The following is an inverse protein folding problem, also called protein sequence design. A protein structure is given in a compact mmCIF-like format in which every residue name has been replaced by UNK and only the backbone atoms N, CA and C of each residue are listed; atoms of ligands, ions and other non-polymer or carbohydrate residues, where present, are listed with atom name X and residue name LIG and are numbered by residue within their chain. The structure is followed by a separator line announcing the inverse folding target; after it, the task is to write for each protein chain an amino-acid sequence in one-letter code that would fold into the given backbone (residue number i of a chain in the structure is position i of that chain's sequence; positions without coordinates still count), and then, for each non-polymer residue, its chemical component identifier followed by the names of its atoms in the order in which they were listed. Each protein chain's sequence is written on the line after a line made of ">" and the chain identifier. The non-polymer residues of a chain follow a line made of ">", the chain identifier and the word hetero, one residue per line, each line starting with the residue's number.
data_IF_724031350392
#
_entry.id   IF_724031350392
#
_cell.length_a   1.000
_cell.length_b   1.000
_cell.length_c   1.000
_cell.angle_alpha   90.00
_cell.angle_beta   90.00
_cell.angle_gamma   90.00
#
_symmetry.space_group_name_H-M   'P 1'
#
loop_
_entity.id
_entity.type
_entity.pdbx_description
1 polymer ?
#
# COMPACT_ATOMS: atom_id res chain seq x y z
N UNK A 1 12.48 -16.07 -28.09
CA UNK A 1 11.14 -16.63 -27.52
C UNK A 1 9.95 -15.61 -28.18
N UNK A 2 10.01 -14.26 -29.01
CA UNK A 2 9.31 -13.37 -29.63
C UNK A 2 8.22 -13.96 -30.61
N UNK A 3 8.83 -14.92 -31.49
CA UNK A 3 8.28 -15.88 -32.80
C UNK A 3 6.75 -16.54 -32.06
N UNK A 4 6.36 -16.63 -30.78
CA UNK A 4 5.28 -17.44 -30.83
C UNK A 4 4.39 -15.98 -30.12
N UNK A 5 4.21 -15.34 -30.00
CA UNK A 5 3.43 -14.23 -29.73
C UNK A 5 2.76 -12.84 -30.63
N UNK A 6 2.24 -13.06 -30.79
CA UNK A 6 1.61 -11.64 -32.22
C UNK A 6 2.46 -10.69 -31.94
N UNK A 7 2.73 -10.00 -32.89
CA UNK A 7 3.75 -8.75 -32.94
C UNK A 7 3.02 -7.18 -32.29
N UNK A 8 3.37 -6.88 -31.54
CA UNK A 8 3.25 -5.44 -30.99
C UNK A 8 3.55 -4.53 -31.61
N UNK A 9 2.66 -2.89 -31.88
CA UNK A 9 3.64 -1.74 -32.42
C UNK A 9 4.83 -1.20 -30.86
N UNK A 10 5.71 -0.85 -31.96
CA UNK A 10 6.28 0.52 -30.49
C UNK A 10 5.41 1.17 -29.66
N UNK A 11 4.17 1.84 -29.83
CA UNK A 11 3.24 2.25 -29.34
C UNK A 11 2.13 1.60 -29.30
N UNK A 12 1.73 1.05 -27.74
CA UNK A 12 0.69 0.28 -27.69
C UNK A 12 -0.43 1.03 -26.96
N UNK A 13 -0.17 2.25 -26.52
CA UNK A 13 -1.01 3.25 -26.39
C UNK A 13 -2.40 3.27 -27.33
N UNK A 14 -3.59 3.05 -26.44
CA UNK A 14 -5.07 3.47 -27.44
C UNK A 14 -6.02 4.66 -26.93
N UNK A 15 -5.89 4.94 -28.18
CA UNK A 15 -6.99 6.60 -28.44
C UNK A 15 -8.22 6.24 -28.42
N UNK A 16 -9.49 7.22 -27.96
CA UNK A 16 -10.15 7.47 -27.92
C UNK A 16 -11.35 8.64 -27.72
N UNK A 17 -12.17 7.81 -28.21
CA UNK A 17 -13.56 9.27 -27.90
C UNK A 17 -15.07 8.60 -27.02
N UNK A 18 -15.59 9.13 -26.47
CA UNK A 18 -16.65 9.06 -25.64
C UNK A 18 -17.70 9.90 -26.06
N UNK A 19 -19.12 9.01 -26.48
CA UNK A 19 -20.02 9.97 -26.73
C UNK A 19 -21.59 9.06 -26.25
N UNK A 20 -22.78 9.95 -26.43
CA UNK A 20 -23.69 9.11 -25.49
C UNK A 20 -23.89 8.46 -26.71
N UNK A 21 -24.87 7.31 -26.03
CA UNK A 21 -25.82 6.17 -26.70
C UNK A 21 -27.37 6.52 -27.26
N UNK A 22 -27.44 6.81 -29.20
CA UNK A 22 -28.55 7.07 -28.90
C UNK A 22 -29.41 6.57 -28.85
N UNK A 23 -29.60 5.05 -28.22
CA UNK A 23 -31.12 4.34 -27.66
C UNK A 23 -30.92 4.86 -25.74
N UNK A 24 -30.21 4.95 -25.37
CA UNK A 24 -30.93 5.27 -23.85
C UNK A 24 -29.53 6.53 -23.31
N UNK A 25 -30.02 7.49 -22.88
CA UNK A 25 -29.38 8.73 -22.57
C UNK A 25 -28.50 8.33 -20.72
N UNK A 26 -28.84 7.17 -20.53
CA UNK A 26 -27.86 6.79 -19.22
C UNK A 26 -26.77 6.37 -19.71
N UNK A 27 -26.51 5.74 -20.84
CA UNK A 27 -25.32 4.80 -21.65
C UNK A 27 -24.40 5.69 -22.53
N UNK A 28 -23.58 5.36 -22.09
CA UNK A 28 -22.07 5.77 -23.28
C UNK A 28 -21.61 4.94 -23.97
N UNK A 29 -21.09 5.28 -24.70
CA UNK A 29 -20.35 4.35 -25.57
C UNK A 29 -18.94 4.96 -25.86
N UNK A 30 -18.03 4.46 -26.02
CA UNK A 30 -16.53 4.45 -26.06
C UNK A 30 -15.94 3.89 -27.62
N UNK A 31 -15.45 4.69 -28.53
CA UNK A 31 -14.97 4.54 -29.85
C UNK A 31 -13.53 4.56 -29.26
N UNK A 32 -12.44 3.52 -29.20
CA UNK A 32 -11.09 3.18 -29.13
C UNK A 32 -10.68 2.95 -30.85
N UNK A 33 -9.64 3.27 -30.47
CA UNK A 33 -8.61 2.46 -31.98
C UNK A 33 -7.52 2.81 -31.43
N UNK A 34 -6.91 1.59 -32.12
CA UNK A 34 -5.12 1.31 -32.03
C UNK A 34 -4.12 1.38 -33.11
N UNK A 35 -2.80 1.25 -33.02
CA UNK A 35 -2.02 1.07 -33.87
C UNK A 35 -1.87 -0.78 -34.57
N UNK A 36 -1.60 -0.71 -35.42
CA UNK A 36 -1.49 -2.40 -35.59
C UNK A 36 -0.66 -2.59 -36.32
N UNK A 37 0.28 -4.23 -35.91
CA UNK A 37 1.62 -4.24 -37.17
C UNK A 37 1.80 -4.43 -38.08
N UNK A 38 2.08 -4.62 -39.61
CA UNK A 38 1.93 -4.66 -40.91
C UNK A 38 1.38 -6.11 -40.47
N UNK A 39 2.46 -6.66 -39.91
CA UNK A 39 2.63 -8.15 -40.43
C UNK A 39 1.12 -9.04 -39.56
N UNK A 40 0.50 -8.45 -38.78
CA UNK A 40 -0.70 -8.41 -38.19
C UNK A 40 -2.24 -8.26 -39.63
N UNK A 41 -1.78 -7.26 -40.07
CA UNK A 41 -2.92 -6.54 -41.01
C UNK A 41 -3.09 -7.51 -42.40
N UNK A 42 -1.66 -8.07 -42.94
CA UNK A 42 -1.33 -8.81 -44.12
C UNK A 42 -1.20 -10.12 -43.89
N UNK A 43 -1.36 -10.68 -42.29
CA UNK A 43 -1.48 -12.50 -42.32
C UNK A 43 -2.78 -13.11 -43.21
N UNK A 44 -2.66 -14.09 -43.03
CA UNK A 44 -3.52 -14.83 -43.37
C UNK A 44 -5.01 -14.43 -43.06
N UNK A 45 -6.44 -14.53 -43.08
CA UNK A 45 -7.27 -14.23 -43.34
C UNK A 45 -7.94 -14.95 -41.59
N UNK A 46 -8.18 -14.39 -41.05
CA UNK A 46 -8.96 -14.83 -39.44
C UNK A 46 -7.43 -15.47 -38.82
N UNK A 47 -6.33 -15.14 -38.96
CA UNK A 47 -5.41 -15.74 -38.46
C UNK A 47 -4.86 -14.89 -37.09
N UNK A 48 -5.25 -13.85 -36.92
CA UNK A 48 -5.27 -12.70 -35.64
C UNK A 48 -6.93 -12.26 -35.59
N UNK A 49 -7.07 -11.78 -34.40
CA UNK A 49 -8.15 -11.06 -34.06
C UNK A 49 -7.58 -9.92 -32.39
N UNK A 50 -8.28 -8.78 -33.03
CA UNK A 50 -8.38 -7.89 -31.31
C UNK A 50 -9.85 -8.04 -30.90
N UNK A 51 -9.24 -8.06 -29.42
CA UNK A 51 -10.50 -8.48 -28.50
C UNK A 51 -9.69 -7.61 -27.29
N UNK A 52 -11.18 -6.54 -27.24
CA UNK A 52 -11.19 -5.60 -26.22
C UNK A 52 -12.32 -6.33 -24.94
N UNK A 53 -11.55 -6.36 -23.30
CA UNK A 53 -11.73 -6.82 -22.68
C UNK A 53 -12.66 -5.71 -21.93
N UNK A 54 -13.54 -5.28 -21.21
CA UNK A 54 -14.32 -4.25 -20.48
C UNK A 54 -14.19 -4.80 -18.98
N UNK A 55 -13.31 -4.37 -17.90
CA UNK A 55 -14.00 -4.46 -16.28
C UNK A 55 -14.34 -3.29 -15.86
N UNK A 56 -14.53 -3.35 -14.64
CA UNK A 56 -14.92 -2.49 -13.24
C UNK A 56 -13.54 -2.55 -12.45
N UNK A 57 -12.62 -2.76 -12.64
CA UNK A 57 -11.52 -3.39 -11.81
C UNK A 57 -10.04 -3.23 -12.71
N UNK A 58 -8.83 -3.23 -12.39
CA UNK A 58 -8.14 -3.35 -13.13
C UNK A 58 -7.76 -4.90 -13.48
N UNK A 59 -7.41 -5.19 -14.56
CA UNK A 59 -7.37 -6.97 -14.82
C UNK A 59 -6.40 -7.03 -13.50
N UNK A 60 -6.31 -7.73 -13.22
CA UNK A 60 -4.87 -8.45 -12.56
C UNK A 60 -4.48 -9.92 -13.34
N UNK A 61 -3.88 -9.72 -14.51
CA UNK A 61 -3.39 -10.83 -15.91
C UNK A 61 -2.29 -11.37 -15.07
N UNK A 62 -1.96 -11.55 -14.17
CA UNK A 62 -1.06 -12.41 -13.61
C UNK A 62 -1.12 -14.07 -13.22
N UNK A 63 -2.56 -13.68 -12.86
CA UNK A 63 -3.48 -15.58 -12.39
C UNK A 63 -4.07 -15.89 -13.79
N UNK A 64 -3.32 -16.75 -14.69
CA UNK A 64 -4.12 -17.89 -15.74
C UNK A 64 -5.59 -18.75 -14.49
N UNK A 65 -6.86 -18.47 -14.85
CA UNK A 65 -7.75 -18.96 -14.07
C UNK A 65 -9.25 -18.13 -14.19
N UNK A 66 -8.90 -16.75 -12.74
CA UNK A 66 -9.53 -16.29 -12.46
C UNK A 66 -10.64 -15.29 -13.41
N UNK A 67 -11.27 -15.46 -14.18
CA UNK A 67 -11.69 -14.43 -15.72
C UNK A 67 -13.07 -13.82 -14.71
N UNK A 68 -13.82 -13.85 -13.58
CA UNK A 68 -14.82 -13.51 -13.16
C UNK A 68 -15.03 -12.49 -12.20
N UNK A 69 -14.04 -11.86 -11.91
CA UNK A 69 -14.94 -11.22 -10.51
C UNK A 69 -14.61 -9.04 -11.42
N UNK A 70 -15.41 -9.02 -12.23
CA UNK A 70 -15.87 -7.35 -12.79
C UNK A 70 -15.60 -6.97 -13.97
N UNK A 71 -15.52 -8.16 -14.90
CA UNK A 71 -15.58 -8.71 -16.05
C UNK A 71 -16.87 -7.83 -16.65
N UNK A 72 -17.02 -7.31 -17.48
CA UNK A 72 -18.10 -6.11 -18.14
C UNK A 72 -19.03 -7.25 -19.57
N UNK A 73 -17.71 -6.88 -20.11
CA UNK A 73 -18.35 -7.40 -21.20
C UNK A 73 -16.99 -7.68 -22.20
N UNK A 74 -16.97 -8.89 -23.57
CA UNK A 74 -15.66 -8.90 -24.40
C UNK A 74 -15.98 -8.21 -25.60
N UNK A 75 -15.13 -7.58 -26.35
CA UNK A 75 -15.46 -7.38 -28.01
C UNK A 75 -14.75 -8.13 -28.89
N UNK A 76 -15.25 -8.23 -29.86
CA UNK A 76 -13.91 -8.84 -31.28
C UNK A 76 -14.05 -8.68 -32.05
N UNK A 77 -12.88 -8.01 -32.97
CA UNK A 77 -13.47 -7.49 -34.57
C UNK A 77 -12.22 -8.66 -34.96
N UNK A 78 -12.07 -8.58 -36.50
CA UNK A 78 -10.89 -9.15 -37.51
C UNK A 78 -9.50 -8.09 -37.65
N UNK A 79 -8.39 -8.46 -37.57
CA UNK A 79 -7.57 -8.27 -37.75
C UNK A 79 -7.45 -7.10 -38.95
N UNK A 80 -8.44 -6.87 -40.01
CA UNK A 80 -8.51 -5.55 -40.61
C UNK A 80 -8.74 -4.30 -39.65
N UNK A 81 -9.52 -4.53 -38.88
CA UNK A 81 -10.21 -3.54 -37.87
C UNK A 81 -9.34 -3.25 -36.76
N UNK A 82 -9.07 -1.61 -36.93
CA UNK A 82 -8.15 -0.92 -35.81
C UNK A 82 -8.65 -0.45 -35.19
N UNK A 83 -10.10 -0.52 -35.16
CA UNK A 83 -10.92 0.44 -34.21
C UNK A 83 -12.26 -0.36 -34.02
N UNK A 84 -12.96 0.18 -32.57
CA UNK A 84 -14.25 -0.82 -32.20
C UNK A 84 -15.28 -0.07 -31.35
N UNK A 85 -16.22 0.06 -31.25
CA UNK A 85 -16.97 0.79 -30.38
C UNK A 85 -17.75 -0.28 -29.44
N UNK A 86 -17.52 0.31 -27.96
CA UNK A 86 -18.09 -0.89 -26.58
C UNK A 86 -19.35 0.08 -26.43
N UNK A 87 -20.51 -0.12 -26.32
CA UNK A 87 -21.77 0.20 -26.24
C UNK A 87 -21.94 -0.03 -24.79
N UNK A 88 -23.25 0.59 -24.35
CA UNK A 88 -24.55 0.09 -22.95
C UNK A 88 -23.25 0.40 -21.80
N UNK A 89 -21.93 1.47 -21.72
CA UNK A 89 -21.76 1.79 -20.62
C UNK A 89 -22.29 2.56 -19.60
N UNK A 90 -22.16 2.50 -18.71
CA UNK A 90 -23.08 3.13 -17.45
C UNK A 90 -22.60 4.39 -17.07
N UNK A 91 -23.37 5.61 -17.34
CA UNK A 91 -22.99 6.87 -16.87
C UNK A 91 -22.59 6.74 -15.39
N UNK A 92 -21.61 7.53 -14.76
CA UNK A 92 -21.28 7.69 -13.36
C UNK A 92 -20.21 6.12 -13.16
N UNK A 93 -19.63 5.66 -13.82
CA UNK A 93 -18.93 4.68 -13.36
C UNK A 93 -17.33 4.76 -14.52
N UNK A 94 -16.48 4.05 -13.61
CA UNK A 94 -14.89 3.90 -14.42
C UNK A 94 -15.36 2.57 -15.33
N UNK A 95 -14.04 2.47 -16.04
CA UNK A 95 -14.07 1.06 -16.80
C UNK A 95 -12.51 0.79 -17.45
N UNK A 96 -12.08 -0.12 -17.39
CA UNK A 96 -10.56 -0.54 -18.03
C UNK A 96 -10.74 -1.29 -19.05
N UNK A 97 -10.45 -1.09 -20.27
CA UNK A 97 -10.38 -1.40 -21.40
C UNK A 97 -9.44 -1.81 -21.69
N UNK A 98 -8.92 -3.01 -21.88
CA UNK A 98 -7.53 -3.87 -22.66
C UNK A 98 -7.91 -4.76 -23.25
N UNK A 99 -7.38 -4.03 -24.49
CA UNK A 99 -6.90 -4.55 -26.16
C UNK A 99 -6.40 -5.59 -26.24
N UNK A 100 -6.60 -7.04 -26.73
CA UNK A 100 -5.58 -8.06 -26.68
C UNK A 100 -5.32 -8.28 -28.28
N UNK A 101 -4.85 -8.82 -29.00
CA UNK A 101 -4.28 -9.72 -30.08
C UNK A 101 -4.02 -10.74 -29.87
N UNK A 102 -5.20 -11.56 -30.48
CA UNK A 102 -4.93 -13.21 -30.65
C UNK A 102 -4.29 -13.66 -31.58
N UNK A 103 -3.27 -14.71 -31.79
CA UNK A 103 -2.92 -15.52 -33.09
C UNK A 103 -3.71 -16.96 -32.38
N UNK A 104 -4.75 -16.69 -33.41
CA UNK A 104 -5.43 -17.91 -33.47
C UNK A 104 -4.86 -19.49 -33.74
N UNK A 105 -3.68 -19.34 -34.65
CA UNK A 105 -2.94 -20.75 -34.77
C UNK A 105 -2.30 -21.19 -33.55
N UNK A 106 -1.27 -19.79 -33.02
CA UNK A 106 -0.71 -20.48 -31.49
C UNK A 106 -0.77 -20.66 -30.24
N UNK A 107 -2.11 -19.82 -30.22
CA UNK A 107 -3.16 -19.42 -29.18
C UNK A 107 -2.53 -18.56 -28.09
N UNK A 108 -1.40 -17.93 -28.46
CA UNK A 108 -0.67 -16.93 -27.81
C UNK A 108 -1.47 -15.96 -28.08
N UNK A 109 -1.49 -14.75 -27.02
CA UNK A 109 -2.23 -13.24 -26.99
C UNK A 109 -1.04 -12.36 -26.45
N UNK A 110 -0.95 -11.05 -27.08
CA UNK A 110 -0.38 -9.75 -26.64
C UNK A 110 -1.44 -8.84 -26.29
N UNK A 111 -0.79 -7.85 -25.10
CA UNK A 111 -1.78 -7.07 -25.13
C UNK A 111 -0.82 -5.21 -24.79
N UNK A 112 -2.54 -4.74 -25.19
CA UNK A 112 -1.70 -3.38 -25.23
C UNK A 112 -2.09 -2.74 -24.06
N UNK A 113 -1.75 -1.26 -24.03
CA UNK A 113 -1.94 -0.43 -22.71
C UNK A 113 -3.59 -0.77 -22.17
N UNK A 114 -3.78 -1.24 -21.19
CA UNK A 114 -4.83 -0.58 -20.66
C UNK A 114 -5.49 1.09 -20.47
N UNK A 115 -6.36 1.26 -21.13
CA UNK A 115 -7.09 2.19 -20.95
C UNK A 115 -7.95 2.45 -20.28
N UNK A 116 -7.83 3.29 -19.33
CA UNK A 116 -8.93 3.79 -18.28
C UNK A 116 -10.04 5.04 -18.66
N UNK A 117 -11.09 4.99 -18.90
CA UNK A 117 -12.61 5.45 -18.97
C UNK A 117 -13.49 5.49 -17.80
N UNK A 118 -13.50 7.40 -17.79
CA UNK A 118 -14.40 7.78 -16.57
C UNK A 118 -15.60 8.44 -17.81
N UNK A 119 -16.69 7.55 -17.19
CA UNK A 119 -18.17 7.87 -17.81
C UNK A 119 -18.63 9.22 -17.18
N UNK A 120 -18.73 10.61 -17.47
CA UNK A 120 -19.32 11.66 -16.29
C UNK A 120 -20.76 11.46 -16.65
N UNK A 121 -21.78 11.85 -15.69
CA UNK A 121 -23.03 12.17 -15.70
C UNK A 121 -23.39 13.64 -16.32
N UNK A 122 -24.27 13.48 -17.11
CA UNK A 122 -24.81 14.92 -17.32
C UNK A 122 -25.10 15.73 -16.33
N UNK A 123 -24.64 17.10 -16.43
CA UNK A 123 -25.19 17.94 -14.66
C UNK A 123 -26.46 18.04 -15.10
N UNK A 124 -27.22 17.73 -13.91
CA UNK A 124 -28.44 17.91 -13.92
C UNK A 124 -28.22 19.33 -13.21
N UNK A 125 -29.37 20.67 -13.41
CA UNK A 125 -29.06 21.29 -12.70
C UNK A 125 -29.39 21.55 -11.52
N UNK A 126 -28.77 20.96 -10.71
CA UNK A 126 -28.79 20.95 -8.85
C UNK A 126 -27.90 21.79 -7.79
N UNK A 127 -28.61 22.88 -7.70
CA UNK A 127 -27.75 23.53 -6.63
C UNK A 127 -27.34 22.46 -5.26
N UNK A 128 -26.48 21.89 -5.89
CA UNK A 128 -25.68 20.73 -4.35
C UNK A 128 -24.26 21.59 -4.65
N UNK A 129 -24.07 21.99 -3.92
CA UNK A 129 -22.71 22.63 -3.47
C UNK A 129 -21.56 21.20 -3.88
N UNK A 130 -20.82 21.16 -5.16
CA UNK A 130 -19.23 20.20 -4.73
C UNK A 130 -18.88 20.76 -3.69
N UNK A 131 -19.25 19.64 -2.10
CA UNK A 131 -18.47 19.95 -1.60
C UNK A 131 -16.93 19.41 -2.28
N UNK A 132 -16.11 20.39 -2.28
CA UNK A 132 -14.44 20.61 -2.45
C UNK A 132 -14.09 19.04 -1.74
N UNK A 133 -13.55 17.91 -2.28
CA UNK A 133 -13.33 17.16 -1.28
C UNK A 133 -11.86 18.47 -1.00
N UNK A 134 -11.95 18.56 0.51
CA UNK A 134 -11.10 19.48 0.82
C UNK A 134 -10.19 18.74 0.82
N UNK A 135 -9.28 19.63 -0.52
CA UNK A 135 -7.53 19.02 -0.85
C UNK A 135 -6.61 19.39 0.69
N UNK A 136 -6.22 18.36 1.27
CA UNK A 136 -5.89 18.61 2.57
C UNK A 136 -4.20 19.31 2.51
N UNK A 137 -4.05 20.05 2.97
CA UNK A 137 -2.40 20.83 2.96
C UNK A 137 -1.97 20.03 4.02
N UNK A 138 -0.67 19.32 3.42
CA UNK A 138 0.67 18.59 4.26
C UNK A 138 1.63 19.88 4.51
N UNK A 139 1.69 20.04 5.83
CA UNK A 139 2.75 20.65 6.34
C UNK A 139 4.47 20.44 6.03
N UNK A 140 5.15 21.16 5.95
CA UNK A 140 6.71 20.84 5.95
C UNK A 140 7.10 20.02 7.28
N UNK A 141 7.69 19.06 7.46
CA UNK A 141 7.83 18.64 8.79
C UNK A 141 6.92 18.21 9.85
N UNK A 142 5.64 18.50 9.35
CA UNK A 142 4.36 18.45 10.74
C UNK A 142 3.78 16.89 10.48
N UNK A 143 3.86 16.20 11.54
CA UNK A 143 2.85 14.75 11.54
C UNK A 143 1.20 15.69 11.55
N UNK A 144 0.70 14.93 10.51
CA UNK A 144 -0.84 15.31 10.43
C UNK A 144 -1.56 13.55 10.42
N UNK A 145 -2.70 13.66 11.34
CA UNK A 145 -3.74 11.99 11.37
C UNK A 145 -4.35 12.58 10.15
N UNK A 146 -5.01 11.68 9.35
CA UNK A 146 -5.96 11.67 8.57
C UNK A 146 -6.93 10.12 9.01
N UNK A 147 -8.18 10.52 8.47
CA UNK A 147 -8.87 9.79 8.77
C UNK A 147 -9.53 9.06 6.88
N UNK A 148 -9.45 7.92 6.60
CA UNK A 148 -10.35 7.35 5.53
C UNK A 148 -11.37 6.33 5.72
N UNK A 149 -12.47 6.88 4.83
CA UNK A 149 -13.97 6.83 5.25
C UNK A 149 -14.11 5.27 5.03
N UNK A 150 -15.27 4.71 5.10
CA UNK A 150 -14.93 3.53 5.39
C UNK A 150 -16.16 2.79 3.93
N UNK A 151 -15.16 2.74 3.23
CA UNK A 151 -15.40 2.77 1.80
C UNK A 151 -14.35 2.34 1.07
N UNK A 152 -14.47 0.67 0.29
CA UNK A 152 -13.43 0.47 -0.37
C UNK A 152 -13.05 1.48 -1.11
N UNK A 153 -11.74 1.81 -1.90
CA UNK A 153 -11.38 2.58 -3.23
C UNK A 153 -11.79 4.42 -2.83
N UNK A 154 -12.07 4.49 -1.63
CA UNK A 154 -12.13 5.78 -1.34
C UNK A 154 -11.03 6.61 -0.98
N UNK A 155 -10.97 7.30 -1.22
CA UNK A 155 -9.35 8.22 -1.46
C UNK A 155 -9.43 9.46 -0.96
N UNK A 156 -8.39 10.03 -0.03
CA UNK A 156 -7.85 11.51 0.67
C UNK A 156 -6.77 11.97 -0.37
N UNK A 157 -6.52 13.25 -0.68
CA UNK A 157 -5.65 13.96 -0.91
C UNK A 157 -4.65 14.73 -0.61
N UNK A 158 -3.25 14.89 -0.57
CA UNK A 158 -2.91 15.77 0.54
C UNK A 158 -1.71 16.06 -0.30
N UNK A 159 -1.80 17.62 -0.52
CA UNK A 159 -1.09 18.83 -1.66
C UNK A 159 0.52 18.90 -0.10
N UNK A 160 1.16 18.88 -0.97
CA UNK A 160 2.45 19.65 -0.32
C UNK A 160 3.47 19.89 -1.07
N UNK A 161 3.99 21.32 -0.81
CA UNK A 161 4.62 22.38 -1.52
C UNK A 161 6.08 22.35 -1.31
N UNK A 162 6.71 21.79 -2.55
CA UNK A 162 8.16 22.02 -2.37
C UNK A 162 8.73 23.20 -3.09
N UNK A 163 9.52 24.52 -1.64
CA UNK A 163 10.37 25.62 -2.00
C UNK A 163 11.28 25.46 -3.26
N UNK A 164 11.32 26.75 -3.92
CA UNK A 164 12.42 26.98 -4.76
C UNK A 164 13.41 27.53 -4.69
N UNK A 165 14.51 27.33 -2.85
CA UNK A 165 15.44 27.38 -2.73
C UNK A 165 15.79 25.97 -2.62
N UNK A 166 14.99 24.81 -2.98
CA UNK A 166 15.82 23.50 -3.05
C UNK A 166 16.79 23.69 -4.21
N UNK A 167 18.45 23.56 -3.78
CA UNK A 167 19.09 23.45 -5.18
C UNK A 167 19.11 21.85 -5.52
N UNK A 168 19.32 21.53 -7.12
CA UNK A 168 19.34 20.43 -8.08
C UNK A 168 19.08 19.28 -7.39
N UNK A 169 18.27 18.47 -8.02
CA UNK A 169 17.64 17.18 -7.42
C UNK A 169 17.36 17.20 -5.77
N UNK A 170 16.04 17.64 -5.52
CA UNK A 170 15.44 17.94 -4.34
C UNK A 170 14.65 16.70 -4.14
N UNK A 171 14.81 15.69 -2.94
CA UNK A 171 14.49 14.42 -2.74
C UNK A 171 13.46 14.93 -1.41
N UNK A 172 12.36 14.14 -1.35
CA UNK A 172 10.76 14.58 -0.19
C UNK A 172 11.27 12.70 0.50
N UNK A 173 11.14 13.27 1.61
CA UNK A 173 10.61 11.90 2.60
C UNK A 173 9.23 11.89 2.73
N UNK A 174 8.60 11.14 2.43
CA UNK A 174 6.80 10.97 2.76
C UNK A 174 7.12 9.64 3.75
N UNK A 175 6.40 10.08 4.83
CA UNK A 175 5.83 8.61 5.72
C UNK A 175 4.50 8.32 6.06
N UNK A 176 4.28 7.50 5.84
CA UNK A 176 3.04 6.91 5.97
C UNK A 176 2.93 6.09 6.94
N UNK A 177 1.79 6.09 8.17
CA UNK A 177 1.33 5.55 9.43
C UNK A 177 0.53 4.87 9.16
N UNK A 178 -0.14 3.54 8.33
CA UNK A 178 -1.46 3.03 8.01
C UNK A 178 -1.74 2.24 9.68
N UNK A 179 -2.32 3.25 10.37
CA UNK A 179 -2.39 2.79 11.58
C UNK A 179 -3.82 1.47 12.16
N UNK A 180 -4.59 1.07 10.65
CA UNK A 180 -5.80 0.33 10.61
C UNK A 180 -5.77 0.24 9.35
N UNK A 181 -5.69 -1.60 9.36
CA UNK A 181 -5.59 -2.27 7.72
C UNK A 181 -4.71 -1.82 6.85
N UNK A 182 -5.19 -2.17 5.54
CA UNK A 182 -4.34 -1.74 4.53
C UNK A 182 -5.03 -0.60 4.08
N UNK A 183 -3.61 0.55 3.68
CA UNK A 183 -3.89 1.14 2.37
C UNK A 183 -3.10 1.29 1.41
N UNK A 184 -3.24 2.05 0.33
CA UNK A 184 -2.03 2.28 -0.75
C UNK A 184 -1.95 3.86 -1.16
N UNK A 185 -0.76 3.99 -0.91
CA UNK A 185 -0.13 5.60 -1.32
C UNK A 185 -0.17 5.87 -3.23
N UNK A 186 -0.28 6.68 -3.46
CA UNK A 186 -0.38 7.43 -5.06
C UNK A 186 0.61 8.47 -4.43
N UNK A 187 1.65 8.92 -5.67
CA UNK A 187 2.08 10.45 -5.51
C UNK A 187 2.08 10.62 -7.63
N UNK A 188 1.65 12.09 -6.92
CA UNK A 188 1.32 13.04 -8.27
C UNK A 188 1.78 14.09 -8.31
N UNK A 189 2.48 14.60 -9.57
CA UNK A 189 2.80 15.79 -9.78
C UNK A 189 2.13 16.28 -11.34
N UNK A 190 1.98 17.43 -11.12
CA UNK A 190 0.81 18.30 -12.44
C UNK A 190 -0.08 17.23 -12.87
N UNK A 191 -0.91 16.17 -12.14
CA UNK A 191 -1.68 15.40 -12.31
C UNK A 191 -1.20 14.09 -13.20
N UNK A 192 0.36 14.15 -12.99
CA UNK A 192 1.05 13.05 -13.49
C UNK A 192 1.42 11.65 -12.63
N UNK A 193 0.56 10.75 -12.60
CA UNK A 193 1.13 9.46 -11.47
C UNK A 193 2.64 9.59 -11.89
N UNK A 194 3.69 9.55 -10.69
CA UNK A 194 5.09 9.25 -10.52
C UNK A 194 5.05 7.69 -10.22
N UNK A 195 4.42 7.64 -8.66
CA UNK A 195 4.49 6.07 -8.21
C UNK A 195 3.31 5.54 -7.41
N UNK A 196 2.56 4.27 -7.53
CA UNK A 196 2.03 3.95 -6.83
C UNK A 196 2.97 2.87 -5.62
N UNK A 197 2.42 2.52 -4.31
CA UNK A 197 2.19 1.34 -3.74
C UNK A 197 1.59 0.36 -3.68
N UNK A 198 1.97 -1.12 -3.64
CA UNK A 198 1.20 -1.94 -3.02
C UNK A 198 0.23 -1.72 -1.89
N UNK A 199 -0.46 -2.79 -1.72
CA UNK A 199 -1.25 -2.46 -0.35
C UNK A 199 -0.33 -2.51 0.64
N UNK A 200 -0.46 -1.89 1.77
CA UNK A 200 0.35 -1.89 2.78
C UNK A 200 -0.19 -1.66 4.65
N UNK A 201 0.06 -1.99 5.13
CA UNK A 201 -0.22 -1.88 7.08
C UNK A 201 1.03 -1.35 7.27
N UNK A 202 1.00 -0.64 8.81
CA UNK A 202 1.36 -0.06 9.45
C UNK A 202 2.37 1.01 8.72
N UNK A 203 4.01 1.53 9.32
CA UNK A 203 4.83 2.06 9.10
C UNK A 203 5.51 1.97 8.08
N UNK A 204 5.30 3.16 6.73
CA UNK A 204 6.20 3.16 5.76
C UNK A 204 7.12 4.05 5.42
N UNK A 205 8.03 4.25 4.65
CA UNK A 205 8.83 5.46 4.48
C UNK A 205 8.82 5.07 2.30
N UNK A 206 8.51 6.58 2.35
CA UNK A 206 9.05 6.86 0.38
C UNK A 206 9.77 8.00 0.52
N UNK A 207 10.79 7.36 -0.39
CA UNK A 207 11.75 8.88 -0.81
C UNK A 207 11.63 8.64 -2.31
N UNK A 208 11.03 9.98 -2.42
CA UNK A 208 11.01 10.82 -3.78
C UNK A 208 11.52 11.09 -3.76
N UNK A 209 12.55 10.76 -5.20
CA UNK A 209 13.63 11.75 -5.73
C UNK A 209 13.61 12.49 -6.76
N UNK A 210 14.72 13.12 -7.11
CA UNK A 210 14.39 14.06 -8.66
C UNK A 210 13.04 15.06 -8.40
N UNK A 211 12.72 15.28 -7.09
CA UNK A 211 11.71 16.65 -6.77
C UNK A 211 12.06 17.82 -7.44
N UNK A 212 11.32 18.53 -8.42
CA UNK A 212 11.56 19.86 -8.23
C UNK A 212 10.81 20.88 -7.40
N UNK A 213 10.92 22.09 -7.29
CA UNK A 213 9.76 23.01 -7.00
C UNK A 213 8.53 23.16 -7.77
N UNK A 214 7.96 23.11 -6.70
CA UNK A 214 6.21 22.77 -7.06
C UNK A 214 5.25 21.98 -6.41
N UNK A 215 4.47 21.80 -6.46
CA UNK A 215 3.33 20.98 -6.24
C UNK A 215 3.47 19.31 -6.14
N UNK A 216 3.41 18.62 -5.07
CA UNK A 216 3.32 17.39 -5.04
C UNK A 216 1.92 16.82 -4.47
N UNK A 217 1.44 15.75 -5.08
CA UNK A 217 -0.27 15.45 -4.51
C UNK A 217 0.26 13.84 -4.15
N UNK A 218 0.07 13.51 -2.60
CA UNK A 218 -0.23 12.28 -2.15
C UNK A 218 -1.92 11.78 -1.54
N UNK A 219 -1.98 11.08 -2.28
CA UNK A 219 -2.95 10.37 -2.50
C UNK A 219 -3.44 8.85 -1.46
N UNK A 220 -3.68 9.11 -0.42
CA UNK A 220 -3.93 7.53 0.01
C UNK A 220 -5.31 7.34 0.03
N UNK A 221 -5.33 5.97 -0.49
CA UNK A 221 -6.77 5.18 -0.97
C UNK A 221 -7.12 3.96 0.28
N UNK A 222 -8.21 3.48 0.55
CA UNK A 222 -8.43 2.90 1.18
C UNK A 222 -8.65 1.02 0.65
N UNK A 223 -7.95 0.65 1.34
CA UNK A 223 -7.91 -0.93 0.19
C UNK A 223 -9.35 -1.84 0.60
N UNK A 224 -10.08 -1.60 1.97
CA UNK A 224 -11.04 -2.44 2.19
C UNK A 224 -12.18 -1.08 2.85
N UNK A 225 -13.42 -2.26 3.02
CA UNK A 225 -14.50 -1.41 3.32
C UNK A 225 -14.42 -0.69 4.95
N UNK A 226 -13.32 -0.50 5.96
CA UNK A 226 -14.08 -0.19 6.91
C UNK A 226 -13.05 1.03 7.21
N UNK A 227 -13.53 2.05 8.02
CA UNK A 227 -12.70 3.64 7.86
C UNK A 227 -11.45 3.57 8.55
N UNK A 228 -10.50 3.98 8.00
CA UNK A 228 -8.74 3.80 8.28
C UNK A 228 -8.51 5.52 9.12
N UNK A 229 -7.78 5.17 10.65
CA UNK A 229 -6.97 6.01 10.54
C UNK A 229 -5.43 6.13 10.31
N UNK A 230 -4.68 7.28 9.48
CA UNK A 230 -3.27 7.29 9.14
C UNK A 230 -2.88 8.31 9.60
N UNK A 231 -1.57 8.43 10.11
CA UNK A 231 -0.58 8.95 9.99
C UNK A 231 0.47 9.66 8.97
N UNK A 232 0.54 10.55 8.44
CA UNK A 232 1.39 11.40 7.50
C UNK A 232 2.14 12.23 7.90
N UNK A 233 3.67 12.12 7.17
CA UNK A 233 4.32 13.07 7.50
C UNK A 233 5.68 13.65 6.22
N UNK A 234 5.57 14.74 6.00
CA UNK A 234 6.52 14.99 4.66
C UNK A 234 7.54 15.75 4.92
N UNK A 235 8.47 15.55 4.54
CA UNK A 235 9.41 16.92 4.50
C UNK A 235 10.72 16.72 3.23
N UNK A 236 11.53 17.58 2.96
CA UNK A 236 12.41 17.62 2.22
C UNK A 236 13.72 17.52 3.64
N UNK A 237 13.80 17.59 4.43
CA UNK A 237 14.73 17.09 5.72
C UNK A 237 14.46 16.44 6.39
N UNK A 238 14.86 14.93 5.99
CA UNK A 238 14.51 13.78 6.56
C UNK A 238 15.20 13.56 7.79
N UNK A 239 15.87 14.42 8.48
CA UNK A 239 16.74 14.00 9.71
C UNK A 239 15.53 14.72 10.85
N UNK A 240 14.29 15.49 10.13
CA UNK A 240 13.18 16.13 10.93
C UNK A 240 12.18 15.20 11.58
N UNK A 241 12.26 14.27 10.70
CA UNK A 241 11.40 13.02 10.86
C UNK A 241 11.12 12.73 12.36
N UNK A 242 9.41 12.61 13.13
CA UNK A 242 9.41 12.50 14.23
C UNK A 242 9.68 10.75 14.94
N UNK A 243 10.22 10.04 13.87
CA UNK A 243 10.19 8.37 13.94
C UNK A 243 11.18 8.14 14.09
N UNK A 244 11.99 7.14 14.68
CA UNK A 244 13.56 7.03 15.02
C UNK A 244 13.87 5.96 13.86
N UNK A 245 15.31 5.98 13.78
CA UNK A 245 15.69 5.52 12.29
C UNK A 245 16.22 4.13 13.13
N UNK A 246 15.27 3.25 12.77
CA UNK A 246 15.41 1.62 12.79
C UNK A 246 16.26 0.99 12.48
N UNK A 247 17.05 -0.14 12.81
CA UNK A 247 17.69 -0.96 11.70
C UNK A 247 16.57 -1.82 10.88
N UNK A 248 17.34 -2.45 9.57
CA UNK A 248 16.94 -3.07 8.96
C UNK A 248 16.18 -4.19 9.29
N UNK A 249 17.20 -4.69 10.04
CA UNK A 249 16.58 -6.12 10.44
C UNK A 249 15.91 -5.52 12.46
N UNK A 250 14.91 -5.43 12.45
CA UNK A 250 13.97 -5.50 13.63
C UNK A 250 13.72 -6.44 14.42
N UNK A 251 14.25 -7.36 14.58
CA UNK A 251 13.96 -8.69 15.21
C UNK A 251 14.52 -8.50 16.53
N UNK A 252 13.92 -8.97 17.28
CA UNK A 252 13.87 -9.52 18.66
C UNK A 252 14.40 -10.98 18.61
N UNK A 253 15.37 -11.42 19.52
CA UNK A 253 15.92 -12.79 19.81
C UNK A 253 15.61 -12.99 21.45
N UNK A 254 15.05 -14.58 21.45
CA UNK A 254 15.44 -14.80 23.09
C UNK A 254 16.44 -15.48 23.11
N UNK A 255 17.59 -14.95 24.06
CA UNK A 255 19.03 -15.19 23.95
C UNK A 255 19.25 -16.77 24.88
N UNK A 256 18.17 -16.28 26.41
CA UNK A 256 18.22 -17.08 27.24
C UNK A 256 16.84 -17.20 27.59
N UNK A 257 16.28 -18.08 28.20
CA UNK A 257 15.19 -18.16 29.14
C UNK A 257 15.08 -19.48 30.35
N UNK A 258 14.62 -19.32 31.45
CA UNK A 258 14.24 -20.23 32.32
C UNK A 258 12.64 -20.46 32.44
N UNK A 259 12.43 -21.12 33.48
CA UNK A 259 11.06 -21.06 34.12
C UNK A 259 10.42 -20.32 34.59
N UNK A 260 11.17 -19.24 34.76
CA UNK A 260 10.76 -17.52 35.26
C UNK A 260 11.45 -16.44 34.82
N UNK A 261 12.63 -16.34 33.76
CA UNK A 261 12.85 -15.69 33.14
C UNK A 261 13.20 -15.28 31.70
N UNK A 262 13.08 -14.50 31.00
CA UNK A 262 13.39 -14.69 29.54
C UNK A 262 14.29 -13.47 28.76
N UNK A 263 15.67 -13.48 28.48
CA UNK A 263 16.89 -12.36 28.10
C UNK A 263 16.11 -12.68 26.84
N UNK A 264 15.80 -11.06 26.12
CA UNK A 264 15.82 -10.66 25.24
C UNK A 264 16.57 -9.62 24.48
N UNK A 265 17.37 -9.55 23.17
CA UNK A 265 18.59 -9.07 22.35
C UNK A 265 17.64 -8.32 21.39
N UNK A 266 17.52 -7.57 20.64
CA UNK A 266 17.53 -6.72 19.45
C UNK A 266 18.71 -5.23 19.13
N UNK A 267 18.92 -5.51 17.96
CA UNK A 267 19.52 -3.97 17.31
C UNK A 267 19.09 -2.83 17.53
N UNK A 268 19.66 -1.82 18.59
CA UNK A 268 19.79 -0.51 18.24
C UNK A 268 19.57 0.32 17.14
N UNK A 269 18.73 1.30 17.29
CA UNK A 269 18.15 2.46 16.16
C UNK A 269 19.40 3.12 16.36
N UNK A 270 19.62 4.16 15.00
CA UNK A 270 20.89 5.05 14.31
C UNK A 270 20.47 6.13 14.69
N UNK A 271 19.87 6.64 15.73
CA UNK A 271 19.49 7.81 16.52
C UNK A 271 20.39 7.98 17.96
N UNK A 272 20.70 9.09 17.95
CA UNK A 272 21.71 9.44 18.92
C UNK A 272 21.19 9.59 20.63
N UNK A 273 19.86 9.37 20.98
CA UNK A 273 19.38 9.15 21.91
C UNK A 273 17.81 8.60 21.79
N UNK A 274 17.53 7.46 21.71
CA UNK A 274 16.59 6.75 21.94
C UNK A 274 16.26 5.81 23.31
N UNK A 275 15.14 6.11 23.61
CA UNK A 275 14.44 4.61 24.74
C UNK A 275 13.64 3.47 23.73
N UNK A 276 13.89 2.54 24.52
CA UNK A 276 12.93 1.11 24.48
C UNK A 276 12.30 1.02 25.36
N UNK A 277 11.10 0.67 25.40
CA UNK A 277 9.63 0.01 26.06
C UNK A 277 9.51 -1.60 25.78
N UNK A 278 9.51 -2.05 26.49
CA UNK A 278 9.45 -3.74 26.67
C UNK A 278 8.00 -3.94 27.20
N UNK A 279 6.97 -4.22 26.58
CA UNK A 279 5.48 -4.40 26.90
C UNK A 279 5.32 -6.13 26.88
N UNK A 280 4.72 -6.85 27.52
CA UNK A 280 4.22 -7.88 27.55
C UNK A 280 3.23 -8.14 27.74
N UNK A 281 2.69 -9.54 27.47
CA UNK A 281 1.22 -9.76 27.40
C UNK A 281 1.50 -11.86 27.98
N UNK A 282 0.58 -11.97 29.07
CA UNK A 282 0.69 -13.64 28.61
C UNK A 282 -0.84 -14.13 27.84
N UNK A 283 0.08 -15.15 27.06
CA UNK A 283 -0.97 -16.00 26.24
C UNK A 283 -1.92 -16.39 26.68
N UNK A 284 -2.46 -17.29 26.07
CA UNK A 284 -3.33 -18.30 26.32
C UNK A 284 -3.33 -19.48 25.30
N UNK A 285 -3.27 -20.81 25.77
CA UNK A 285 -2.75 -21.68 24.59
C UNK A 285 -4.09 -22.13 23.48
N UNK A 286 -5.27 -21.03 23.80
CA UNK A 286 -6.17 -20.84 23.13
C UNK A 286 -5.76 -19.84 21.80
N UNK A 287 -4.66 -19.10 22.22
CA UNK A 287 -4.86 -17.50 20.97
C UNK A 287 -3.94 -18.44 19.81
N UNK A 288 -3.28 -19.03 20.13
CA UNK A 288 -2.62 -20.06 18.95
C UNK A 288 -3.13 -20.86 18.18
N UNK A 289 -4.23 -21.59 18.70
CA UNK A 289 -5.21 -22.65 18.10
C UNK A 289 -6.26 -21.93 17.16
N UNK A 290 -6.70 -20.58 18.27
CA UNK A 290 -7.64 -19.81 17.12
C UNK A 290 -6.99 -18.89 16.13
N UNK A 291 -5.79 -18.39 16.34
CA UNK A 291 -5.26 -18.36 14.88
C UNK A 291 -5.02 -18.92 13.94
N UNK A 292 -4.71 -19.88 14.32
CA UNK A 292 -4.58 -21.29 12.87
C UNK A 292 -6.20 -21.61 13.00
N UNK A 293 -7.59 -21.73 13.94
CA UNK A 293 -8.58 -22.00 13.26
C UNK A 293 -9.35 -20.77 12.38
N UNK A 294 -8.82 -19.58 12.91
CA UNK A 294 -8.93 -18.44 12.36
C UNK A 294 -8.48 -18.35 10.55
N UNK A 295 -7.28 -18.39 10.42
CA UNK A 295 -6.44 -18.95 9.13
C UNK A 295 -7.06 -19.93 7.95
N UNK A 296 -8.02 -20.99 8.90
CA UNK A 296 -8.38 -22.04 8.52
C UNK A 296 -9.86 -21.65 7.93
N UNK A 297 -10.58 -21.51 8.43
CA UNK A 297 -11.95 -20.37 8.20
C UNK A 297 -11.96 -18.98 7.69
N UNK A 298 -10.67 -18.32 7.20
CA UNK A 298 -10.27 -17.13 6.41
C UNK A 298 -11.39 -16.51 6.00
N UNK A 299 -12.69 -17.24 5.04
CA UNK A 299 -13.74 -16.75 4.20
C UNK A 299 -14.83 -16.77 5.26
N UNK A 300 -15.31 -17.69 6.07
CA UNK A 300 -16.65 -17.70 6.87
C UNK A 300 -16.15 -16.21 8.21
N UNK A 301 -15.07 -16.21 8.54
CA UNK A 301 -15.04 -14.86 9.88
C UNK A 301 -14.80 -13.72 9.18
N UNK A 302 -14.55 -13.72 8.03
CA UNK A 302 -14.49 -12.23 7.50
C UNK A 302 -15.90 -11.85 6.88
N UNK A 303 -16.95 -12.12 6.95
CA UNK A 303 -18.26 -12.10 6.99
C UNK A 303 -19.15 -12.03 8.29
N UNK A 304 -18.48 -12.77 9.38
CA UNK A 304 -19.62 -12.57 10.30
C UNK A 304 -18.96 -11.86 11.87
N UNK A 305 -18.06 -11.74 11.92
CA UNK A 305 -17.24 -11.28 12.47
C UNK A 305 -15.96 -10.19 12.52
N UNK A 306 -16.22 -9.10 11.75
CA UNK A 306 -15.44 -7.80 11.08
C UNK A 306 -15.72 -7.30 11.94
N UNK A 307 -16.84 -6.90 12.69
CA UNK A 307 -17.22 -5.80 13.69
C UNK A 307 -16.36 -5.97 15.13
N UNK A 308 -16.07 -7.39 15.79
CA UNK A 308 -15.37 -7.52 16.91
C UNK A 308 -13.71 -7.49 17.31
N UNK A 309 -13.44 -7.77 16.14
CA UNK A 309 -12.03 -7.57 15.61
C UNK A 309 -11.32 -6.42 16.36
N UNK A 310 -11.51 -5.91 17.22
CA UNK A 310 -10.29 -4.78 17.54
C UNK A 310 -9.21 -4.86 16.83
N UNK A 311 -8.86 -3.68 15.33
CA UNK A 311 -8.03 -3.87 14.81
C UNK A 311 -7.40 -2.74 16.11
N UNK A 312 -6.14 -3.92 16.84
CA UNK A 312 -5.52 -2.77 17.06
C UNK A 312 -4.37 -1.77 16.33
N UNK A 313 -4.96 0.00 17.11
CA UNK A 313 -4.43 0.91 16.76
C UNK A 313 -2.93 0.56 16.63
N UNK A 314 -1.80 0.75 14.98
CA UNK A 314 -0.82 0.41 15.22
C UNK A 314 -0.18 1.66 15.44
N UNK A 315 -0.96 2.37 15.18
CA UNK A 315 -0.15 3.83 15.44
C UNK A 315 -0.05 4.40 17.06
N UNK A 316 -0.53 3.62 18.41
CA UNK A 316 -1.06 3.83 19.39
C UNK A 316 -0.15 2.33 20.12
N UNK A 317 0.92 2.57 19.96
CA UNK A 317 1.90 1.44 20.43
C UNK A 317 1.63 0.81 21.94
N UNK A 318 1.45 -0.43 21.86
CA UNK A 318 0.27 -0.93 23.06
C UNK A 318 -0.59 -1.74 23.03
N UNK A 319 -0.72 -3.17 22.93
CA UNK A 319 -2.06 -3.24 23.09
C UNK A 319 -2.64 -3.27 24.47
N UNK A 320 -3.93 -3.04 23.97
CA UNK A 320 -5.17 -2.64 25.49
C UNK A 320 -4.25 -3.50 26.52
N UNK A 321 -4.58 -4.54 26.59
CA UNK A 321 -3.82 -5.41 27.73
C UNK A 321 -2.57 -6.19 27.79
N UNK A 322 -1.46 -5.28 27.45
CA UNK A 322 -0.05 -5.15 27.65
C UNK A 322 0.39 -4.56 28.63
N UNK A 323 1.53 -5.17 29.69
CA UNK A 323 1.74 -4.93 31.04
C UNK A 323 3.37 -3.98 30.42
N UNK A 324 3.65 -3.18 30.46
CA UNK A 324 4.78 -2.18 30.76
C UNK A 324 5.65 -2.81 31.72
N UNK A 325 7.02 -3.77 31.25
CA UNK A 325 8.12 -4.33 31.92
C UNK A 325 9.14 -3.32 32.08
N UNK A 326 9.25 -2.83 31.24
CA UNK A 326 10.54 -1.47 31.38
C UNK A 326 10.94 -0.30 30.01
N UNK A 327 11.46 0.43 30.55
CA UNK A 327 12.14 1.45 29.44
C UNK A 327 13.61 1.53 29.71
N UNK A 328 14.16 1.50 28.80
CA UNK A 328 15.37 1.56 28.24
C UNK A 328 16.39 2.48 27.56
N UNK A 329 16.79 3.76 28.19
CA UNK A 329 17.28 4.38 27.05
C UNK A 329 18.74 4.44 27.18
N UNK A 330 18.81 4.18 25.31
CA UNK A 330 20.33 4.43 25.16
C UNK A 330 20.77 5.24 23.93
N UNK A 331 22.45 5.79 24.52
CA UNK A 331 22.39 6.57 23.66
C UNK A 331 23.88 6.34 22.46
N UNK A 332 22.93 6.72 20.56
CA UNK A 332 24.01 5.90 19.74
C UNK A 332 25.43 6.60 20.06
N UNK A 333 25.70 6.09 19.01
CA UNK A 333 27.07 6.21 18.31
C UNK A 333 27.64 7.34 18.37
N UNK A 334 28.27 7.82 18.87
CA UNK A 334 29.31 9.22 18.53
C UNK A 334 29.88 9.15 17.24
N UNK A 335 30.32 10.20 16.39
CA UNK A 335 29.92 10.02 14.94
C UNK A 335 31.84 9.24 14.77
N UNK A 336 32.18 9.74 15.69
CA UNK A 336 34.12 9.12 16.30
C UNK A 336 33.93 7.61 15.97
N UNK A 337 32.51 7.16 16.81
CA UNK A 337 33.03 5.57 16.95
C UNK A 337 31.96 4.84 15.55
N UNK A 338 31.37 5.41 15.19
CA UNK A 338 30.73 4.91 13.75
C UNK A 338 32.07 4.95 13.07
N UNK A 339 33.34 5.55 12.44
CA UNK A 339 34.23 5.59 12.27
C UNK A 339 35.09 4.25 12.09
N UNK A 340 35.11 3.46 13.63
CA UNK A 340 35.51 2.95 14.10
C UNK A 340 35.61 1.63 13.63
N UNK A 341 34.39 1.06 12.93
CA UNK A 341 33.52 -0.21 13.24
C UNK A 341 33.45 -1.04 14.48
N UNK A 342 33.58 -0.28 15.68
CA UNK A 342 33.31 -1.09 16.54
C UNK A 342 31.83 -0.37 16.91
N UNK A 343 30.95 -1.48 17.17
CA UNK A 343 29.85 -1.68 17.67
C UNK A 343 28.63 -2.20 16.69
N UNK A 344 28.64 -3.70 17.29
CA UNK A 344 27.19 -4.27 17.56
C UNK A 344 26.69 -3.95 18.04
N UNK A 345 25.72 -2.64 17.77
CA UNK A 345 24.54 -1.56 18.52
C UNK A 345 23.77 -3.39 19.37
N UNK A 346 23.94 -4.42 19.73
CA UNK A 346 23.26 -5.23 20.85
C UNK A 346 22.74 -4.52 22.13
N UNK A 347 21.21 -4.51 22.37
CA UNK A 347 21.19 -4.43 23.53
C UNK A 347 20.41 -5.74 23.96
N UNK A 348 20.54 -5.86 25.37
CA UNK A 348 20.28 -7.09 26.09
C UNK A 348 19.48 -6.68 27.07
N UNK A 349 18.18 -7.70 27.78
CA UNK A 349 17.50 -7.48 29.33
C UNK A 349 17.13 -8.88 29.40
N UNK A 350 16.84 -8.56 30.78
CA UNK A 350 16.07 -10.47 31.26
C UNK A 350 14.63 -9.93 31.68
N UNK A 351 13.74 -10.02 31.27
CA UNK A 351 12.40 -9.98 31.51
C UNK A 351 12.41 -11.03 32.57
N UNK A 352 12.12 -10.71 34.49
CA UNK A 352 11.90 -11.12 35.35
C UNK A 352 10.55 -11.60 36.00
N UNK A 353 10.16 -12.74 36.71
CA UNK A 353 8.98 -12.81 37.24
C UNK A 353 7.86 -13.65 36.32
N UNK A 354 8.03 -14.16 35.40
CA UNK A 354 7.27 -14.82 34.58
C UNK A 354 6.96 -16.14 35.24
N UNK A 355 5.76 -16.91 34.71
CA UNK A 355 5.20 -18.62 35.17
C UNK A 355 5.89 -19.83 34.75
N UNK A 356 6.34 -20.76 34.89
CA UNK A 356 6.40 -21.68 34.35
C UNK A 356 5.01 -22.05 33.34
N UNK A 357 5.72 -22.73 32.17
CA UNK A 357 4.75 -23.24 31.35
C UNK A 357 4.03 -22.72 30.92
N UNK A 358 4.30 -21.44 30.86
CA UNK A 358 3.42 -20.35 30.31
C UNK A 358 3.89 -19.96 28.70
N UNK A 359 3.12 -19.40 27.72
CA UNK A 359 3.43 -18.17 26.53
C UNK A 359 3.13 -16.81 26.96
N UNK A 360 4.46 -16.45 26.71
CA UNK A 360 4.47 -14.58 26.67
C UNK A 360 4.65 -14.11 25.27
N UNK A 361 3.97 -12.73 25.10
CA UNK A 361 4.24 -12.17 23.68
C UNK A 361 5.35 -10.68 24.23
N UNK A 362 5.89 -10.33 24.05
CA UNK A 362 6.97 -9.05 23.82
C UNK A 362 6.70 -8.34 22.81
N UNK A 363 6.42 -7.17 23.08
CA UNK A 363 6.06 -6.25 21.61
C UNK A 363 7.10 -5.04 22.49
N UNK A 364 8.28 -4.57 21.99
CA UNK A 364 8.85 -3.67 22.11
C UNK A 364 9.16 -2.55 21.09
N UNK A 365 8.77 -1.47 21.28
CA UNK A 365 8.54 -0.11 21.01
C UNK A 365 9.99 0.77 21.08
N UNK A 366 10.64 1.73 20.12
CA UNK A 366 11.63 2.43 20.36
C UNK A 366 11.02 3.84 19.71
N UNK A 367 11.70 5.00 21.14
CA UNK A 367 10.96 6.38 20.92
C UNK A 367 12.17 7.33 20.87
N UNK A 368 12.44 8.02 19.44
CA UNK A 368 13.85 8.87 19.53
C UNK A 368 13.63 10.32 20.53
N UNK A 369 14.73 10.11 21.50
CA UNK A 369 14.25 11.18 23.01
C UNK A 369 14.68 12.79 22.90
N UNK A 370 15.25 13.16 21.55
CA UNK A 370 15.74 14.20 21.45
C UNK A 370 14.69 15.06 20.47
N UNK A 371 13.41 14.62 20.04
CA UNK A 371 12.70 15.00 19.34
C UNK A 371 11.62 15.70 19.73
N UNK A 372 10.80 17.01 19.73
CA UNK A 372 9.80 17.74 20.59
C UNK A 372 8.27 16.70 20.07
N UNK A 373 8.39 16.13 19.25
CA UNK A 373 7.14 15.28 18.69
C UNK A 373 7.66 14.00 18.13
N UNK A 374 8.11 13.40 19.03
CA UNK A 374 8.97 12.22 19.03
C UNK A 374 7.65 10.84 18.65
N UNK A 375 7.86 9.60 18.45
CA UNK A 375 6.45 8.69 17.89
C UNK A 375 7.77 7.72 18.46
N UNK A 376 6.82 6.79 18.43
CA UNK A 376 7.59 5.25 18.55
C UNK A 376 7.13 4.39 17.60
N UNK A 377 8.35 3.69 16.96
CA UNK A 377 7.78 2.30 16.16
C UNK A 377 8.26 1.00 17.10
N UNK A 378 6.92 0.25 16.14
CA UNK A 378 7.70 -1.08 16.82
C UNK A 378 8.93 -2.05 16.00
N UNK A 379 9.17 -2.93 17.03
CA UNK A 379 10.51 -4.07 16.59
C UNK A 379 9.14 -5.07 16.23
N UNK A 380 9.92 -6.55 15.35
CA UNK A 380 8.96 -7.41 15.50
C UNK A 380 8.75 -8.21 16.48
N UNK A 381 6.98 -8.63 17.11
CA UNK A 381 6.90 -9.16 18.17
C UNK A 381 7.69 -10.76 18.31
N UNK A 382 7.86 -11.08 19.53
CA UNK A 382 8.74 -12.14 19.50
C UNK A 382 7.96 -13.09 20.82
N UNK A 383 7.85 -14.29 20.60
CA UNK A 383 6.81 -15.05 21.54
C UNK A 383 7.85 -16.04 22.20
N UNK A 384 7.54 -16.06 23.51
CA UNK A 384 8.37 -16.63 24.94
C UNK A 384 7.62 -17.79 25.73
N UNK A 385 8.09 -19.26 25.04
CA UNK A 385 7.34 -20.31 26.05
C UNK A 385 8.88 -20.37 27.37
N UNK A 386 8.33 -20.31 28.66
CA UNK A 386 8.99 -20.42 29.64
C UNK A 386 9.13 -22.06 30.03
N UNK A 387 10.42 -22.36 30.40
CA UNK A 387 10.74 -24.12 30.72
C UNK A 387 9.55 -24.42 31.87
N UNK A 388 8.87 -25.96 31.53
CA UNK A 388 8.43 -26.51 32.55
C UNK A 388 8.71 -26.44 34.14
N UNK A 389 10.26 -26.25 34.45
CA UNK A 389 10.84 -26.77 35.40
C UNK A 389 11.80 -25.98 35.78
N UNK A 390 12.09 -25.15 36.98
CA UNK A 390 12.83 -24.44 37.61
C UNK A 390 14.37 -25.61 38.07
#
# INVERSE_FOLDING_TARGET
>A
MDAFYPPLPHDTRLAHAVSKSDENPETNQVLITWKAVDRVRTAEANRYRFCAIVSRKVPDWAVCGELNEGLESIHCVPQTNNSMIIQKLRSGKRYFITVFVRDSLHGSTSSYETLEVNLRRAPEKNHTETRKDEEKSLHDAVLEAGTLPAKKGSTVDYQFMVSTNATQSSKVLLIVHACDGYVRMSVYRNGKLLKRSEPFSGFRRFLIVNVHSGQLRFQIANDDSRSKSVHLWASTQAEKSPYPKLPEDTSVKVVRRSCSTATLQWLRSADEHAEYCIYMRRENANYLEELVSRLSYFYAFFLLFSDKLEASNLCEGGLESSELVGCYSHRGPTVEAMLRDDSIGLIETTVVGLEPARTYRFDLLATPLQLKQAQSLPYRTVWVRTANSC
#
